data_IF_843866695999
#
_entry.id   IF_843866695999
#
_cell.length_a   1.000
_cell.length_b   1.000
_cell.length_c   1.000
_cell.angle_alpha   90.00
_cell.angle_beta   90.00
_cell.angle_gamma   90.00
#
_symmetry.space_group_name_H-M   'P 1'
#
loop_
_entity.id
_entity.type
_entity.pdbx_description
1 polymer ?
#
# COMPACT_ATOMS: atom_id res chain seq x y z
N UNK A 1 -10.99 14.98 -9.24
CA UNK A 1 -9.31 14.98 -9.11
C UNK A 1 -9.38 13.71 -9.42
N UNK A 2 -8.01 13.37 -9.63
CA UNK A 2 -7.54 12.18 -9.91
C UNK A 2 -6.84 11.00 -8.72
N UNK A 3 -6.98 10.04 -8.55
CA UNK A 3 -7.11 9.26 -7.64
C UNK A 3 -6.02 8.04 -7.71
N UNK A 4 -4.75 7.57 -7.29
CA UNK A 4 -4.01 6.47 -6.94
C UNK A 4 -4.50 5.56 -6.05
N UNK A 5 -4.62 4.28 -6.07
CA UNK A 5 -5.06 3.19 -5.68
C UNK A 5 -4.23 1.96 -5.19
N UNK A 6 -3.82 1.89 -3.91
CA UNK A 6 -2.95 0.74 -4.17
C UNK A 6 -3.75 -0.60 -3.21
N UNK A 7 -4.43 -1.36 -3.43
CA UNK A 7 -5.34 -2.26 -3.05
C UNK A 7 -4.92 -3.47 -2.21
N UNK A 8 -4.74 -3.72 -0.88
CA UNK A 8 -4.30 -4.88 -0.34
C UNK A 8 -4.45 -6.29 -1.32
N UNK A 9 -5.31 -6.69 -2.09
CA UNK A 9 -5.18 -8.07 -2.68
C UNK A 9 -4.76 -7.40 -3.82
N UNK A 10 -4.63 -8.50 -4.31
CA UNK A 10 -4.70 -8.57 -6.26
C UNK A 10 -5.51 -8.26 -7.04
N UNK A 11 -5.81 -7.84 -7.88
CA UNK A 11 -6.84 -7.10 -8.84
C UNK A 11 -7.34 -8.76 -9.18
N UNK A 12 -6.90 -9.55 -9.42
CA UNK A 12 -7.68 -10.66 -9.75
C UNK A 12 -8.21 -11.57 -9.22
N UNK A 13 -7.93 -11.19 -7.73
CA UNK A 13 -8.43 -11.60 -6.52
C UNK A 13 -9.60 -10.64 -6.70
N UNK A 14 -10.14 -9.60 -6.28
CA UNK A 14 -11.11 -8.51 -6.54
C UNK A 14 -12.03 -8.33 -7.75
N UNK A 15 -11.72 -8.91 -8.90
CA UNK A 15 -12.45 -9.74 -9.51
C UNK A 15 -13.43 -10.35 -9.37
N UNK A 16 -12.53 -11.70 -8.70
CA UNK A 16 -13.22 -13.34 -8.85
C UNK A 16 -14.07 -12.73 -7.53
N UNK A 17 -13.65 -12.13 -6.63
CA UNK A 17 -14.76 -12.40 -4.95
C UNK A 17 -15.29 -11.02 -5.35
N UNK A 18 -15.37 -10.51 -6.39
CA UNK A 18 -15.89 -8.91 -6.31
C UNK A 18 -16.21 -8.52 -5.01
N UNK A 19 -17.49 -7.67 -4.68
CA UNK A 19 -18.07 -7.61 -3.40
C UNK A 19 -17.68 -8.14 -2.00
N UNK A 20 -17.29 -9.02 -2.13
CA UNK A 20 -16.49 -9.66 -0.89
C UNK A 20 -15.20 -9.28 -0.51
N UNK A 21 -14.52 -8.40 -1.09
CA UNK A 21 -13.30 -7.86 -0.83
C UNK A 21 -13.36 -6.20 -0.16
N UNK A 22 -13.40 -5.69 0.37
CA UNK A 22 -12.83 -4.39 1.01
C UNK A 22 -12.36 -3.40 0.02
N UNK A 23 -11.37 -4.02 -0.94
CA UNK A 23 -10.67 -2.82 -1.81
C UNK A 23 -11.59 -2.80 -2.89
N UNK A 24 -12.90 -3.70 -3.08
CA UNK A 24 -13.89 -3.41 -4.37
C UNK A 24 -14.55 -2.47 -3.96
N UNK A 25 -15.37 -2.46 -3.02
CA UNK A 25 -16.04 -1.20 -2.21
C UNK A 25 -15.43 -0.09 -2.43
N UNK A 26 -14.11 0.23 -1.77
CA UNK A 26 -13.45 1.31 -2.00
C UNK A 26 -13.20 2.15 -3.21
N UNK A 27 -12.57 1.21 -4.15
CA UNK A 27 -12.23 0.97 -5.51
C UNK A 27 -13.60 1.38 -6.38
N UNK A 28 -14.81 0.90 -6.03
CA UNK A 28 -16.13 1.43 -6.61
C UNK A 28 -17.13 2.44 -6.07
N UNK A 29 -16.69 3.12 -4.88
CA UNK A 29 -16.88 4.18 -4.65
C UNK A 29 -16.27 4.99 -4.63
N UNK A 30 -14.72 5.23 -5.44
CA UNK A 30 -13.73 5.98 -5.69
C UNK A 30 -14.48 5.90 -7.38
N UNK A 31 -14.97 5.02 -7.94
CA UNK A 31 -15.22 5.33 -9.66
C UNK A 31 -16.30 6.32 -9.82
N UNK A 32 -17.76 5.27 -9.01
CA UNK A 32 -18.72 6.14 -8.87
C UNK A 32 -19.06 7.72 -8.27
N UNK A 33 -17.80 8.04 -7.54
CA UNK A 33 -17.75 9.64 -6.96
C UNK A 33 -17.40 10.57 -8.19
N UNK A 34 -18.49 11.36 -8.31
CA UNK A 34 -18.83 13.06 -8.91
C UNK A 34 -17.07 13.62 -8.47
N UNK A 35 -16.46 13.68 -7.58
CA UNK A 35 -15.01 14.23 -7.19
C UNK A 35 -14.00 13.83 -8.25
N UNK A 36 -14.18 12.56 -8.35
CA UNK A 36 -13.11 11.70 -9.05
C UNK A 36 -13.12 11.60 -10.45
N UNK A 37 -11.99 11.98 -11.02
CA UNK A 37 -11.81 12.05 -12.43
C UNK A 37 -11.47 10.75 -13.05
N UNK A 38 -10.53 10.41 -12.82
CA UNK A 38 -10.07 9.18 -12.91
C UNK A 38 -9.42 8.02 -11.75
N UNK A 39 -9.34 6.78 -11.64
CA UNK A 39 -8.75 6.44 -10.44
C UNK A 39 -8.05 5.10 -11.37
N UNK A 40 -6.46 5.16 -11.02
CA UNK A 40 -5.39 4.58 -11.36
C UNK A 40 -5.30 3.47 -9.91
N UNK A 41 -5.56 1.83 -10.32
CA UNK A 41 -5.03 0.95 -9.46
C UNK A 41 -3.82 0.60 -9.99
N UNK A 42 -2.91 0.70 -8.88
CA UNK A 42 -1.70 -0.19 -8.56
C UNK A 42 -2.05 -1.28 -8.12
N UNK A 43 -1.70 -2.15 -9.31
CA UNK A 43 -1.88 -3.34 -8.95
C UNK A 43 -0.57 -4.50 -8.36
N UNK A 44 -1.14 -5.28 -6.77
CA UNK A 44 0.50 -5.58 -6.63
C UNK A 44 1.27 -6.87 -7.87
N UNK A 45 2.36 -6.65 -7.88
CA UNK A 45 3.30 -7.46 -8.67
C UNK A 45 3.23 -8.58 -8.31
N UNK A 46 3.00 -9.44 -9.36
CA UNK A 46 2.56 -11.08 -9.31
C UNK A 46 3.70 -11.73 -10.06
N UNK A 47 4.50 -13.14 -9.97
CA UNK A 47 4.95 -14.35 -10.56
C UNK A 47 4.34 -15.04 -10.95
N UNK A 48 4.75 -15.92 -12.72
CA UNK A 48 4.48 -16.77 -13.27
C UNK A 48 3.99 -17.86 -11.93
N UNK A 49 5.15 -17.96 -10.92
CA UNK A 49 4.57 -19.17 -10.06
C UNK A 49 3.63 -18.84 -9.14
N UNK A 50 3.40 -17.96 -8.89
CA UNK A 50 2.46 -17.20 -7.64
C UNK A 50 0.56 -17.87 -8.48
N UNK A 51 0.63 -17.34 -9.90
CA UNK A 51 -0.63 -17.56 -10.70
C UNK A 51 -1.08 -19.03 -10.80
N UNK A 52 -0.15 -19.52 -10.81
CA UNK A 52 -0.04 -21.30 -11.27
C UNK A 52 -0.21 -21.97 -10.22
N UNK A 53 0.62 -21.83 -9.20
CA UNK A 53 0.25 -22.06 -7.68
C UNK A 53 -1.39 -21.89 -7.14
N UNK A 54 -1.70 -20.56 -7.01
CA UNK A 54 -3.11 -19.94 -6.78
C UNK A 54 -4.00 -20.26 -7.74
N UNK A 55 -4.18 -20.69 -8.92
CA UNK A 55 -4.56 -21.23 -9.98
C UNK A 55 -5.68 -19.60 -10.41
N UNK A 56 -4.55 -18.66 -10.54
CA UNK A 56 -5.46 -17.24 -10.86
C UNK A 56 -5.53 -17.09 -12.38
N UNK A 57 -6.41 -15.85 -12.88
CA UNK A 57 -6.50 -15.48 -14.30
C UNK A 57 -5.30 -15.13 -14.63
N UNK A 58 -4.69 -15.15 -15.91
CA UNK A 58 -3.22 -14.54 -15.99
C UNK A 58 -3.78 -13.24 -16.88
N UNK A 59 -4.85 -12.86 -17.59
CA UNK A 59 -5.07 -11.70 -17.70
C UNK A 59 -6.24 -10.90 -16.89
N UNK A 60 -6.14 -9.50 -16.91
CA UNK A 60 -6.98 -8.73 -15.64
C UNK A 60 -8.10 -8.73 -16.89
N UNK A 61 -9.73 -8.49 -16.70
CA UNK A 61 -10.55 -7.75 -17.38
C UNK A 61 -10.07 -5.99 -18.03
N UNK A 62 -10.41 -5.89 -19.06
CA UNK A 62 -10.36 -4.72 -19.58
C UNK A 62 -9.65 -4.74 -20.74
N UNK A 63 -9.25 -3.27 -21.16
CA UNK A 63 -8.83 -3.05 -23.02
C UNK A 63 -6.79 -2.74 -22.52
N UNK A 64 -6.34 -3.94 -22.62
CA UNK A 64 -4.58 -3.18 -22.88
C UNK A 64 -4.24 -1.49 -23.47
N UNK A 65 -4.53 -0.35 -22.71
CA UNK A 65 -4.04 0.65 -23.69
C UNK A 65 -2.38 0.89 -23.67
N UNK A 66 -1.89 0.76 -22.86
CA UNK A 66 0.07 0.82 -23.01
C UNK A 66 0.92 -0.11 -22.30
N UNK A 67 1.52 -1.10 -22.87
CA UNK A 67 2.34 -1.65 -22.50
C UNK A 67 3.59 -1.60 -22.40
N UNK A 68 4.58 -2.05 -21.36
CA UNK A 68 6.28 -1.64 -21.61
C UNK A 68 6.75 -2.93 -20.46
N UNK A 69 8.33 -3.81 -20.99
CA UNK A 69 8.43 -4.59 -20.31
C UNK A 69 7.76 -5.60 -19.27
N UNK A 70 6.29 -6.62 -19.71
CA UNK A 70 5.77 -7.38 -18.73
C UNK A 70 4.87 -6.07 -18.12
N UNK A 71 4.62 -5.01 -18.04
CA UNK A 71 4.11 -4.13 -17.29
C UNK A 71 2.68 -3.50 -18.29
N UNK A 72 1.74 -3.75 -17.73
CA UNK A 72 0.24 -3.32 -18.70
C UNK A 72 -0.57 -1.86 -17.84
N UNK A 73 -0.80 -1.22 -18.50
CA UNK A 73 -2.05 -0.46 -18.07
C UNK A 73 -3.15 -1.06 -19.00
N UNK A 74 -4.70 -1.61 -17.96
CA UNK A 74 -5.52 -2.20 -18.53
C UNK A 74 -6.28 -0.78 -18.34
N UNK A 75 -7.47 -0.26 -19.62
CA UNK A 75 -8.51 0.43 -19.22
C UNK A 75 -9.86 -0.44 -18.82
N UNK A 76 -10.30 -0.79 -17.59
CA UNK A 76 -11.26 -1.18 -17.04
C UNK A 76 -12.73 -0.77 -17.28
N UNK A 77 -12.93 0.59 -16.95
CA UNK A 77 -13.51 1.22 -17.11
C UNK A 77 -13.19 2.88 -17.75
N UNK A 78 -14.83 3.66 -17.99
CA UNK A 78 -14.13 4.85 -18.41
C UNK A 78 -13.21 6.03 -17.56
N UNK A 79 -13.35 5.54 -15.98
CA UNK A 79 -12.83 5.77 -15.20
C UNK A 79 -11.72 5.47 -14.48
N UNK A 80 -11.35 3.98 -14.55
CA UNK A 80 -11.24 3.21 -13.90
C UNK A 80 -9.59 2.24 -14.77
N UNK A 81 -8.73 2.66 -14.02
CA UNK A 81 -6.94 2.15 -14.80
C UNK A 81 -6.78 1.00 -13.98
N UNK A 82 -5.88 0.01 -14.37
CA UNK A 82 -5.30 -0.89 -13.71
C UNK A 82 -4.22 -0.82 -13.99
N UNK A 83 -2.86 -0.85 -13.45
CA UNK A 83 -1.47 -0.72 -13.72
C UNK A 83 -1.09 -2.51 -13.10
N UNK A 84 -0.79 -3.45 -13.86
CA UNK A 84 -0.66 -4.66 -13.45
C UNK A 84 1.15 -4.62 -14.21
N UNK A 85 1.57 -5.82 -13.20
CA UNK A 85 3.02 -5.85 -13.17
C UNK A 85 3.24 -8.04 -12.90
N UNK A 86 3.39 -8.42 -14.16
CA UNK A 86 3.80 -9.73 -14.16
C UNK A 86 4.95 -9.91 -14.57
N UNK A 87 5.82 -10.24 -13.25
CA UNK A 87 6.90 -10.39 -13.20
C UNK A 87 7.60 -11.51 -13.53
N UNK A 88 8.72 -11.60 -14.71
CA UNK A 88 9.55 -12.57 -15.08
C UNK A 88 10.36 -13.65 -13.99
N UNK A 89 10.58 -12.58 -12.89
CA UNK A 89 11.37 -13.18 -11.61
C UNK A 89 10.71 -14.30 -10.99
N UNK A 90 11.05 -15.54 -11.34
CA UNK A 90 10.58 -16.85 -10.97
C UNK A 90 11.08 -17.36 -9.69
N UNK A 91 12.40 -16.84 -9.34
CA UNK A 91 12.86 -17.17 -7.97
C UNK A 91 12.65 -16.38 -6.75
N UNK A 92 12.58 -14.80 -6.68
CA UNK A 92 12.23 -14.41 -5.38
C UNK A 92 11.24 -14.45 -4.69
N UNK A 93 10.35 -14.80 -5.43
CA UNK A 93 9.08 -14.60 -4.66
C UNK A 93 8.93 -16.18 -4.53
N UNK A 94 9.25 -17.27 -4.36
CA UNK A 94 9.28 -18.48 -4.18
C UNK A 94 10.74 -18.55 -2.22
N UNK A 95 11.74 -17.78 -2.81
CA UNK A 95 12.31 -17.83 -1.78
C UNK A 95 11.90 -16.84 -0.47
N UNK A 96 12.15 -15.57 -1.33
CA UNK A 96 11.40 -14.41 0.03
C UNK A 96 10.29 -14.53 0.42
N UNK A 97 9.15 -15.32 -0.23
CA UNK A 97 7.67 -15.52 0.27
C UNK A 97 6.86 -14.39 0.78
N UNK A 98 6.35 -13.50 1.67
CA UNK A 98 6.07 -12.34 1.82
C UNK A 98 6.34 -11.62 1.98
N UNK A 99 7.82 -11.23 2.17
CA UNK A 99 9.28 -10.52 1.91
C UNK A 99 9.11 -9.66 0.58
N UNK A 100 8.71 -11.06 -0.41
CA UNK A 100 9.06 -10.50 -1.54
C UNK A 100 8.10 -9.07 -1.94
N UNK A 101 6.52 -9.35 -1.46
CA UNK A 101 5.86 -8.10 -1.54
C UNK A 101 6.44 -6.74 -1.02
N UNK A 102 6.86 -6.89 -0.03
CA UNK A 102 7.45 -5.27 -0.02
C UNK A 102 8.55 -5.03 -1.13
N UNK A 103 9.45 -6.14 -1.68
CA UNK A 103 10.63 -5.88 -2.30
C UNK A 103 10.12 -5.40 -3.81
N UNK A 104 8.90 -6.32 -4.21
CA UNK A 104 8.04 -5.87 -5.89
C UNK A 104 7.20 -4.54 -5.79
N UNK A 105 7.17 -3.92 -5.05
CA UNK A 105 6.64 -2.60 -4.80
C UNK A 105 8.14 -2.03 -4.90
N UNK A 106 8.92 -2.58 -4.22
CA UNK A 106 10.19 -1.34 -4.45
C UNK A 106 10.85 -1.19 -5.87
N UNK A 107 10.33 -1.93 -7.12
CA UNK A 107 11.05 -2.45 -8.11
C UNK A 107 11.25 -0.92 -8.54
N UNK A 108 11.86 -0.49 -10.00
CA UNK A 108 12.28 0.91 -10.80
C UNK A 108 11.15 0.77 -11.76
N UNK A 109 11.60 -0.27 -12.24
CA UNK A 109 10.35 -0.70 -13.47
C UNK A 109 8.85 -0.44 -13.26
N UNK A 110 8.49 -0.77 -11.76
CA UNK A 110 7.02 -0.56 -11.64
C UNK A 110 7.09 1.17 -11.21
N UNK A 111 8.02 1.70 -10.63
CA UNK A 111 7.76 3.43 -10.66
C UNK A 111 8.21 4.22 -11.72
N UNK A 112 8.77 3.45 -13.08
CA UNK A 112 9.33 4.22 -13.97
C UNK A 112 8.16 4.01 -14.78
N UNK A 113 7.22 2.98 -15.23
CA UNK A 113 6.19 2.58 -15.57
C UNK A 113 5.12 3.35 -15.06
N UNK A 114 5.07 3.48 -13.78
CA UNK A 114 3.40 4.12 -13.29
C UNK A 114 3.81 5.98 -13.74
N UNK A 115 4.94 6.22 -13.78
CA UNK A 115 4.96 7.67 -13.94
C UNK A 115 4.71 7.85 -15.57
N UNK A 116 5.47 6.82 -16.66
CA UNK A 116 4.70 6.52 -17.93
C UNK A 116 3.22 6.77 -17.85
N UNK A 117 2.64 5.74 -17.00
CA UNK A 117 1.25 5.57 -17.18
C UNK A 117 0.85 7.25 -16.99
N UNK A 118 0.90 8.14 -16.13
CA UNK A 118 0.64 9.15 -15.77
C UNK A 118 1.01 10.27 -16.68
N UNK A 119 2.02 10.15 -17.51
CA UNK A 119 2.36 10.85 -18.72
C UNK A 119 0.90 10.68 -19.85
N UNK A 120 0.93 9.09 -20.44
CA UNK A 120 0.37 8.35 -21.28
C UNK A 120 -1.31 9.16 -21.27
N UNK A 121 -1.91 9.05 -19.84
CA UNK A 121 -2.83 9.75 -18.87
C UNK A 121 -3.15 11.02 -19.23
N UNK A 122 -2.07 11.88 -19.16
CA UNK A 122 -1.96 13.76 -19.34
C UNK A 122 -2.39 13.81 -17.61
N UNK A 123 -2.30 12.93 -16.46
CA UNK A 123 -2.52 13.44 -15.29
C UNK A 123 -1.00 14.03 -14.61
N UNK A 124 -1.47 15.02 -14.17
CA UNK A 124 0.04 15.81 -13.68
C UNK A 124 -0.48 15.72 -12.14
N UNK A 125 -1.50 16.09 -11.24
CA UNK A 125 -2.09 15.93 -10.40
C UNK A 125 -2.87 14.84 -10.03
N UNK A 126 -2.69 14.52 -8.36
CA UNK A 126 -3.07 12.78 -7.97
C UNK A 126 -3.22 13.24 -6.78
N UNK A 127 -3.94 12.04 -6.08
CA UNK A 127 -3.59 11.87 -4.55
C UNK A 127 -3.60 9.97 -4.59
N UNK A 128 -3.05 9.69 -3.45
CA UNK A 128 -2.53 8.03 -3.54
C UNK A 128 -3.58 7.97 -2.13
N UNK A 129 -4.38 6.78 -2.00
CA UNK A 129 -4.67 5.77 -1.55
C UNK A 129 -4.52 4.41 -1.21
N UNK A 130 -3.74 4.26 0.15
CA UNK A 130 -3.45 3.41 0.03
C UNK A 130 -3.51 1.97 1.52
N UNK A 131 -4.56 1.16 1.65
CA UNK A 131 -4.50 -0.19 2.83
C UNK A 131 -3.51 -1.20 2.60
N UNK A 132 -2.42 -1.28 1.39
CA UNK A 132 -1.59 -1.91 1.77
C UNK A 132 -0.40 -1.78 1.97
N UNK A 133 0.12 -2.21 3.47
CA UNK A 133 1.10 -2.12 4.07
C UNK A 133 2.17 -2.39 3.19
N UNK A 134 2.22 -3.40 2.53
CA UNK A 134 3.72 -4.26 1.47
C UNK A 134 3.86 -2.97 0.32
N UNK A 135 2.72 -1.48 0.16
CA UNK A 135 3.66 -0.80 -0.93
C UNK A 135 4.72 0.52 0.17
N UNK A 136 4.79 -0.06 0.90
CA UNK A 136 5.65 1.31 1.42
C UNK A 136 6.99 1.67 0.76
N UNK A 137 7.18 0.94 0.16
CA UNK A 137 8.62 0.65 -0.67
C UNK A 137 8.74 1.82 -2.41
N UNK A 138 7.15 1.49 -2.38
CA UNK A 138 6.53 2.53 -3.82
C UNK A 138 6.74 4.18 -3.00
N UNK A 139 5.52 3.80 -2.22
CA UNK A 139 5.19 5.36 -1.26
C UNK A 139 6.17 5.85 -0.75
N UNK A 140 7.23 5.75 -0.22
CA UNK A 140 8.59 6.54 -0.59
C UNK A 140 8.97 7.15 -1.35
N UNK A 141 9.06 7.16 -2.28
CA UNK A 141 8.88 7.46 -3.82
C UNK A 141 8.24 8.57 -4.37
N UNK A 142 7.47 8.64 -3.75
CA UNK A 142 6.31 9.27 -4.16
C UNK A 142 6.20 10.99 -2.92
N UNK A 143 5.57 12.04 -3.35
CA UNK A 143 5.84 13.17 -2.18
C UNK A 143 4.56 12.53 -1.54
N UNK A 144 5.03 12.59 0.35
CA UNK A 144 4.22 12.17 0.96
C UNK A 144 2.92 13.68 1.01
N UNK A 145 2.73 14.20 0.71
CA UNK A 145 1.62 15.38 0.83
C UNK A 145 0.95 14.59 -0.15
N UNK A 146 0.87 13.99 -1.04
CA UNK A 146 0.24 12.83 -2.32
C UNK A 146 -0.70 11.97 -1.03
N UNK A 147 -0.21 11.04 -0.03
CA UNK A 147 -0.26 9.46 0.31
C UNK A 147 -1.03 9.89 1.49
N UNK A 148 -2.30 8.86 1.55
CA UNK A 148 -3.41 8.78 2.48
C UNK A 148 -2.97 6.73 2.89
N UNK A 149 -2.75 6.18 4.26
CA UNK A 149 -2.47 5.07 4.89
C UNK A 149 -3.83 4.74 5.41
N UNK A 150 -4.28 3.75 5.12
CA UNK A 150 -5.57 3.46 5.08
C UNK A 150 -4.70 1.95 6.48
N UNK A 151 -4.48 1.88 7.47
CA UNK A 151 -4.35 0.90 8.67
C UNK A 151 -5.68 0.49 9.47
N UNK A 152 -6.31 0.28 8.88
CA UNK A 152 -7.77 -0.52 9.38
C UNK A 152 -7.26 -1.93 10.02
N UNK A 153 -6.54 -2.38 9.00
CA UNK A 153 -6.29 -4.08 9.22
C UNK A 153 -4.66 -3.79 10.03
N UNK A 154 -4.63 -4.20 10.89
CA UNK A 154 -2.82 -4.37 11.86
C UNK A 154 -2.88 -5.83 11.62
N UNK A 155 -2.09 -5.67 10.97
CA UNK A 155 -1.77 -7.77 10.20
C UNK A 155 -0.67 -8.05 11.05
N UNK A 156 0.39 -7.09 11.57
CA UNK A 156 1.21 -7.67 12.53
C UNK A 156 0.59 -8.88 13.49
N UNK A 157 -0.70 -8.90 14.44
CA UNK A 157 -1.06 -9.91 14.62
C UNK A 157 -1.74 -11.09 14.21
N UNK A 158 -1.72 -10.85 12.82
CA UNK A 158 -1.76 -12.24 12.19
C UNK A 158 -1.02 -13.74 12.44
N UNK A 159 -1.42 -15.16 12.80
CA UNK A 159 -0.45 -16.08 13.55
C UNK A 159 0.27 -16.00 12.00
N UNK A 160 -0.35 -16.01 10.80
CA UNK A 160 0.74 -16.23 9.72
C UNK A 160 1.65 -15.32 9.10
N UNK A 161 2.22 -14.42 9.78
CA UNK A 161 2.86 -13.15 9.89
C UNK A 161 4.35 -13.38 10.38
N UNK A 162 4.20 -14.33 11.57
CA UNK A 162 5.22 -14.15 12.15
C UNK A 162 6.71 -14.15 12.11
N UNK A 163 6.80 -14.62 11.17
CA UNK A 163 8.10 -14.61 10.59
C UNK A 163 8.22 -13.66 9.85
N UNK A 164 7.67 -12.62 9.27
CA UNK A 164 7.76 -11.53 9.18
C UNK A 164 7.53 -9.67 9.88
N UNK A 165 7.06 -10.17 11.15
CA UNK A 165 6.70 -8.86 12.50
C UNK A 165 7.53 -8.24 12.61
N UNK A 166 8.69 -8.24 12.38
CA UNK A 166 9.56 -7.10 12.33
C UNK A 166 10.06 -5.73 11.28
N UNK A 167 9.53 -6.56 9.82
CA UNK A 167 9.40 -5.74 8.85
C UNK A 167 7.90 -5.45 8.44
N UNK A 168 7.40 -5.76 9.39
CA UNK A 168 5.84 -4.84 8.82
C UNK A 168 5.66 -4.19 10.00
N UNK A 169 6.21 -4.41 11.28
CA UNK A 169 6.11 -3.29 12.14
C UNK A 169 6.76 -2.07 11.96
N UNK A 170 8.03 -2.05 11.40
CA UNK A 170 8.96 -1.39 10.39
C UNK A 170 8.33 -0.20 9.09
N UNK A 171 7.41 -1.40 8.47
CA UNK A 171 6.59 -0.97 7.29
C UNK A 171 5.60 0.33 7.98
N UNK A 172 4.70 -0.21 8.89
CA UNK A 172 4.07 0.60 9.70
C UNK A 172 4.72 2.24 10.41
N UNK A 173 5.91 1.70 10.45
CA UNK A 173 6.70 2.97 11.11
C UNK A 173 7.23 4.23 10.08
N UNK A 174 7.55 3.46 8.89
CA UNK A 174 7.77 4.07 7.78
C UNK A 174 6.25 4.92 7.37
N UNK A 175 5.36 3.85 7.14
CA UNK A 175 3.75 4.80 6.68
C UNK A 175 3.90 6.29 7.12
N UNK A 176 3.97 5.82 8.54
CA UNK A 176 3.49 7.37 9.33
C UNK A 176 4.28 8.49 8.85
N UNK A 177 5.86 8.46 8.49
CA UNK A 177 6.95 9.69 7.71
C UNK A 177 6.44 9.64 6.41
N UNK A 178 6.14 9.04 5.47
CA UNK A 178 5.84 8.46 4.16
C UNK A 178 4.53 9.32 3.70
N UNK A 179 3.62 9.70 4.67
CA UNK A 179 2.12 9.90 4.10
C UNK A 179 1.89 10.91 5.17
N UNK A 180 0.87 11.92 3.98
CA UNK A 180 0.19 12.90 4.69
C UNK A 180 -0.32 12.64 6.22
N UNK A 181 -1.69 11.50 5.69
CA UNK A 181 -2.54 11.33 6.75
C UNK A 181 -2.50 9.38 6.86
N UNK A 182 -2.64 8.92 8.38
CA UNK A 182 -3.07 7.59 8.19
C UNK A 182 -4.31 7.65 9.20
N UNK A 183 -5.38 6.45 8.55
CA UNK A 183 -6.21 6.34 9.87
C UNK A 183 -6.03 4.83 9.89
N UNK A 184 -6.86 4.63 11.46
CA UNK A 184 -6.98 3.55 11.99
C UNK A 184 -8.25 3.00 12.89
N UNK A 185 -8.75 1.68 12.99
CA UNK A 185 -10.18 1.95 14.00
C UNK A 185 -9.80 1.09 15.25
N UNK A 186 -8.32 0.89 15.15
CA UNK A 186 -7.63 0.13 16.62
C UNK A 186 -7.07 0.88 17.41
N UNK A 187 -7.98 0.96 18.58
CA UNK A 187 -6.90 2.16 19.88
C UNK A 187 -5.26 0.99 20.19
N UNK A 188 -5.53 0.19 20.08
CA UNK A 188 -4.21 -0.55 19.94
C UNK A 188 -2.95 -0.19 18.58
N UNK A 189 -3.99 -0.23 17.90
CA UNK A 189 -2.78 0.55 16.42
C UNK A 189 -2.15 1.79 17.19
N UNK A 190 -3.27 2.70 17.12
CA UNK A 190 -3.36 4.02 17.65
C UNK A 190 -1.64 4.25 18.77
N UNK A 191 -1.85 3.37 19.66
CA UNK A 191 -1.16 3.04 20.84
C UNK A 191 0.92 2.97 19.78
N UNK A 192 0.37 2.06 18.97
CA UNK A 192 1.71 1.92 18.08
C UNK A 192 1.83 2.70 17.69
N UNK A 193 1.51 3.49 17.32
CA UNK A 193 1.88 4.65 15.81
C UNK A 193 2.23 5.71 16.79
N UNK A 194 1.72 6.11 17.42
CA UNK A 194 1.64 7.13 18.55
C UNK A 194 3.49 7.03 19.45
N UNK A 195 3.30 5.72 19.87
CA UNK A 195 4.83 5.64 20.30
C UNK A 195 5.77 5.62 19.34
N UNK A 196 5.65 4.72 18.32
CA UNK A 196 6.61 5.28 17.16
C UNK A 196 6.81 6.46 16.73
N UNK A 197 6.20 7.32 16.69
CA UNK A 197 6.25 8.36 16.16
C UNK A 197 7.23 9.21 17.15
N UNK A 198 6.87 9.24 18.34
CA UNK A 198 7.28 9.73 19.94
C UNK A 198 8.86 9.37 20.03
N UNK A 199 9.00 7.60 19.61
CA UNK A 199 9.93 6.67 19.84
C UNK A 199 11.66 7.72 18.84
N UNK A 200 11.10 8.54 18.19
CA UNK A 200 12.01 8.35 17.05
C UNK A 200 12.53 9.92 17.99
N UNK A 201 12.26 10.30 18.41
CA UNK A 201 13.30 11.74 18.98
C UNK A 201 13.01 11.63 20.32
N UNK A 202 13.22 10.01 21.06
CA UNK A 202 13.85 9.99 22.07
C UNK A 202 15.12 8.88 22.24
N UNK A 203 16.32 9.38 22.79
CA UNK A 203 17.99 8.44 22.57
C UNK A 203 17.24 7.08 23.24
N UNK A 204 18.17 6.31 22.33
CA UNK A 204 18.34 4.69 23.37
C UNK A 204 18.69 4.54 24.02
N UNK A 205 18.28 4.03 25.25
CA UNK A 205 18.26 4.05 26.89
C UNK A 205 17.87 4.72 27.22
N UNK A 206 16.54 5.71 26.82
CA UNK A 206 16.02 6.74 27.46
C UNK A 206 14.89 6.23 28.06
N UNK A 207 14.78 6.15 29.86
CA UNK A 207 14.15 5.63 30.69
C UNK A 207 12.45 6.26 30.80
N UNK A 208 11.25 5.65 30.73
CA UNK A 208 9.43 6.67 30.88
C UNK A 208 9.82 6.97 32.36
N UNK A 209 9.70 7.77 32.45
CA UNK A 209 9.68 8.45 34.01
C UNK A 209 7.97 9.17 34.56
N UNK A 210 7.60 9.39 33.68
CA UNK A 210 6.09 9.93 33.72
C UNK A 210 5.00 10.20 32.70
N UNK A 211 3.70 9.80 32.82
CA UNK A 211 2.64 9.98 31.60
C UNK A 211 1.40 10.31 32.27
N UNK A 212 0.87 11.32 31.66
CA UNK A 212 -0.50 11.56 31.68
C UNK A 212 -1.22 12.20 30.22
N UNK A 213 -2.49 12.65 30.83
CA UNK A 213 -3.62 12.81 29.53
C UNK A 213 -4.02 13.87 30.11
N UNK A 214 -3.98 14.89 28.98
CA UNK A 214 -4.43 16.37 29.11
C UNK A 214 -5.20 16.88 28.05
N UNK A 215 -6.30 16.55 28.60
CA UNK A 215 -7.96 16.74 27.61
C UNK A 215 -7.77 15.10 26.93
N UNK A 216 -8.28 15.49 25.48
CA UNK A 216 -7.74 14.42 24.09
C UNK A 216 -6.07 14.18 23.78
N UNK A 217 -5.36 14.80 24.45
CA UNK A 217 -3.46 14.31 24.41
C UNK A 217 -2.99 13.91 25.27
N UNK A 218 -2.02 12.29 24.88
CA UNK A 218 -1.70 11.42 25.76
C UNK A 218 0.17 12.42 25.92
N UNK A 219 0.46 12.19 26.56
CA UNK A 219 2.03 13.10 26.59
C UNK A 219 2.67 11.84 27.65
N UNK A 220 4.06 11.78 27.60
CA UNK A 220 4.47 11.21 28.03
C UNK A 220 5.92 11.66 28.11
N UNK A 221 6.68 11.58 29.34
CA UNK A 221 7.96 12.26 29.52
C UNK A 221 8.97 11.25 29.54
N UNK A 222 10.09 10.86 29.59
CA UNK A 222 11.14 10.15 28.94
C UNK A 222 12.65 11.12 30.10
N UNK A 223 13.19 10.13 30.57
CA UNK A 223 14.59 10.64 31.34
C UNK A 223 15.67 10.09 30.25
N UNK A 224 16.58 10.72 29.60
CA UNK A 224 17.43 10.61 28.67
C UNK A 224 18.89 9.77 29.54
N UNK A 225 19.55 9.13 29.09
CA UNK A 225 20.87 8.19 29.28
C UNK A 225 21.64 8.76 29.80
#
# INVERSE_FOLDING_TARGET
MNLVCIPYHDWRKIEAEGSRTRDSHLVHHFENSAQVDTVIVVNRPISLPEIIANKKKMAITGIVVFEKGGLKLYKVSDKLYVIDYLTTDLVSPVLQKRLWAFKSFGYDKLYRFFNECLAFLNITDYQVFTNNIFSINFIKRLDKQKAVFDAYDNIVFFPGNQDIVEELKAAYNEFVNATKFWTTNSTKNVAYYIIAHASKFVPAGSVRIASNVIGNLNNVAFKTP
#
